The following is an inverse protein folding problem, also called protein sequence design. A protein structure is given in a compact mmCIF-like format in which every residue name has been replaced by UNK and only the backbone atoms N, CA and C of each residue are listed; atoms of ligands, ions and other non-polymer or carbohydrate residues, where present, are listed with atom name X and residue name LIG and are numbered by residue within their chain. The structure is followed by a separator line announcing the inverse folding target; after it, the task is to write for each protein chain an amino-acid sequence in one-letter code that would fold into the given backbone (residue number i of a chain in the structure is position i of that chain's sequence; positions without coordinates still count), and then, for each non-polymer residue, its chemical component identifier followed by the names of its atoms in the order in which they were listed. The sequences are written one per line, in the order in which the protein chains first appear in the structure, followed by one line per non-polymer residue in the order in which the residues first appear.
data_IF_163498338275
#
_entry.id   IF_163498338275
#
_cell.length_a   1.000
_cell.length_b   1.000
_cell.length_c   1.000
_cell.angle_alpha   90.00
_cell.angle_beta   90.00
_cell.angle_gamma   90.00
#
_symmetry.space_group_name_H-M   'P 1'
#
loop_
_entity.id
_entity.type
_entity.pdbx_description
1 polymer ?
#
# COMPACT_ATOMS: atom_id res chain seq x y z
N UNK A 1 -12.30 -10.25 -51.43
CA UNK A 1 -11.87 -11.84 -50.46
C UNK A 1 -11.40 -11.18 -49.11
N UNK A 2 -11.54 -10.10 -48.86
CA UNK A 2 -10.65 -9.25 -47.75
C UNK A 2 -11.59 -8.26 -46.90
N UNK A 3 -13.03 -8.23 -46.83
CA UNK A 3 -13.59 -7.68 -45.72
C UNK A 3 -14.04 -8.21 -44.68
N UNK A 4 -14.07 -9.90 -44.73
CA UNK A 4 -15.21 -10.35 -43.20
C UNK A 4 -13.78 -10.93 -42.10
N UNK A 5 -12.67 -10.27 -42.08
CA UNK A 5 -11.70 -10.85 -41.25
C UNK A 5 -11.26 -9.48 -40.31
N UNK A 6 -11.93 -8.37 -40.65
CA UNK A 6 -11.52 -7.52 -40.18
C UNK A 6 -12.87 -6.87 -38.93
N UNK A 7 -14.18 -7.59 -39.25
CA UNK A 7 -14.84 -7.55 -38.46
C UNK A 7 -15.41 -8.57 -37.25
N UNK A 8 -14.20 -9.37 -37.43
CA UNK A 8 -14.95 -10.47 -36.26
C UNK A 8 -13.35 -9.91 -35.07
N UNK A 9 -12.51 -9.39 -35.25
CA UNK A 9 -11.12 -8.69 -34.67
C UNK A 9 -11.98 -7.93 -33.62
N UNK A 10 -13.06 -6.74 -34.05
CA UNK A 10 -13.16 -5.69 -33.60
C UNK A 10 -14.27 -6.33 -32.65
N UNK A 11 -14.81 -7.31 -32.76
CA UNK A 11 -15.85 -7.76 -31.86
C UNK A 11 -15.16 -8.56 -30.58
N UNK A 12 -14.09 -9.60 -31.33
CA UNK A 12 -13.84 -10.17 -29.78
C UNK A 12 -12.73 -9.29 -29.05
N UNK A 13 -12.31 -8.58 -29.58
CA UNK A 13 -11.56 -6.95 -28.80
C UNK A 13 -12.49 -6.05 -28.19
N UNK A 14 -13.36 -5.98 -28.40
CA UNK A 14 -14.77 -5.22 -27.28
C UNK A 14 -15.26 -6.22 -26.75
N UNK A 15 -15.43 -7.33 -26.85
CA UNK A 15 -16.25 -8.40 -25.70
C UNK A 15 -14.83 -8.78 -24.77
N UNK A 16 -13.56 -9.00 -24.73
CA UNK A 16 -12.74 -8.83 -24.19
C UNK A 16 -12.22 -7.83 -23.10
N UNK A 17 -12.67 -6.37 -23.41
CA UNK A 17 -12.23 -5.28 -22.95
C UNK A 17 -13.77 -5.10 -21.99
N UNK A 18 -15.21 -5.89 -22.32
CA UNK A 18 -15.64 -5.41 -21.91
C UNK A 18 -16.10 -6.54 -20.43
N UNK A 19 -15.07 -7.63 -20.78
CA UNK A 19 -15.43 -9.02 -19.35
C UNK A 19 -14.75 -8.42 -18.45
N UNK A 20 -13.18 -7.17 -18.92
CA UNK A 20 -12.57 -6.94 -17.68
C UNK A 20 -13.06 -5.89 -16.68
N UNK A 21 -14.45 -5.30 -17.15
CA UNK A 21 -14.85 -3.78 -16.71
C UNK A 21 -15.97 -4.46 -15.20
N UNK A 22 -15.82 -5.94 -15.16
CA UNK A 22 -17.02 -5.92 -14.12
C UNK A 22 -16.49 -6.83 -13.18
N UNK A 23 -14.77 -7.09 -12.89
CA UNK A 23 -14.37 -7.79 -11.53
C UNK A 23 -14.52 -6.86 -10.41
N UNK A 24 -14.42 -7.48 -9.62
CA UNK A 24 -14.03 -6.33 -8.41
C UNK A 24 -12.91 -6.90 -7.42
N UNK A 25 -12.28 -5.56 -6.73
CA UNK A 25 -10.62 -5.68 -6.56
C UNK A 25 -10.41 -7.35 -6.12
N UNK A 26 -11.66 -7.85 -5.41
CA UNK A 26 -11.19 -9.06 -4.79
C UNK A 26 -11.12 -9.92 -5.74
N UNK A 27 -12.06 -10.67 -6.34
CA UNK A 27 -11.59 -11.01 -7.39
C UNK A 27 -10.55 -11.02 -8.36
N UNK A 28 -10.18 -10.12 -8.83
CA UNK A 28 -8.75 -9.65 -9.59
C UNK A 28 -7.47 -9.89 -8.92
N UNK A 29 -7.48 -9.83 -7.24
CA UNK A 29 -6.56 -10.03 -6.54
C UNK A 29 -6.48 -11.85 -6.08
N UNK A 30 -7.80 -12.22 -6.29
CA UNK A 30 -7.81 -13.86 -6.23
C UNK A 30 -7.09 -14.50 -7.69
N UNK A 31 -7.39 -13.85 -8.66
CA UNK A 31 -6.86 -14.29 -9.84
C UNK A 31 -5.35 -13.99 -9.69
N UNK A 32 -5.10 -13.00 -9.51
CA UNK A 32 -3.55 -12.69 -9.48
C UNK A 32 -2.46 -13.35 -8.53
N UNK A 33 -3.13 -13.65 -7.43
CA UNK A 33 -2.42 -14.31 -6.82
C UNK A 33 -2.37 -15.79 -6.74
N UNK A 34 -3.75 -16.43 -7.61
CA UNK A 34 -3.52 -17.80 -7.73
C UNK A 34 -3.29 -18.91 -6.23
N UNK A 35 -2.56 -19.70 -6.55
CA UNK A 35 -2.12 -20.52 -5.64
C UNK A 35 -0.78 -20.52 -4.61
N UNK A 36 -0.72 -18.93 -4.90
CA UNK A 36 0.57 -18.41 -4.12
C UNK A 36 0.56 -18.28 -2.70
N UNK A 37 1.35 -18.61 -1.57
CA UNK A 37 1.08 -18.07 -0.23
C UNK A 37 2.16 -17.49 0.37
N UNK A 38 2.10 -16.47 0.85
CA UNK A 38 3.28 -15.35 1.38
C UNK A 38 3.23 -15.07 3.08
N UNK A 39 4.32 -15.34 3.32
CA UNK A 39 4.91 -14.66 5.01
C UNK A 39 4.98 -13.43 5.23
N UNK A 40 4.57 -12.78 4.62
CA UNK A 40 4.94 -11.37 4.79
C UNK A 40 4.00 -10.57 3.60
N UNK A 41 3.07 -9.59 4.10
CA UNK A 41 2.20 -8.42 3.44
C UNK A 41 2.74 -6.99 3.40
N UNK A 42 2.90 -6.05 2.83
CA UNK A 42 2.89 -4.82 3.12
C UNK A 42 1.61 -4.33 2.32
N UNK A 43 0.70 -3.48 2.51
CA UNK A 43 -0.40 -2.45 2.32
C UNK A 43 -0.23 -0.91 2.47
N UNK A 44 -0.64 -0.86 0.99
CA UNK A 44 -1.51 0.84 1.24
C UNK A 44 -2.19 1.07 0.46
N UNK A 45 -3.51 0.90 1.20
CA UNK A 45 -4.90 0.96 0.54
C UNK A 45 -5.30 2.38 0.35
N UNK A 46 -5.76 2.67 -0.93
CA UNK A 46 -6.65 3.64 -1.03
C UNK A 46 -7.52 3.92 -0.25
N UNK A 47 -7.51 4.50 1.08
CA UNK A 47 -8.25 5.07 2.08
C UNK A 47 -9.66 6.26 1.62
N UNK A 48 -10.43 6.16 1.57
CA UNK A 48 -11.30 7.02 1.63
C UNK A 48 -12.11 7.24 2.68
N UNK A 49 -11.46 8.70 2.88
CA UNK A 49 -12.15 9.64 4.10
C UNK A 49 -13.02 10.17 3.74
N UNK A 50 -14.69 9.49 4.70
CA UNK A 50 -15.39 9.99 5.33
C UNK A 50 -15.75 11.41 5.87
N UNK A 51 -15.90 12.58 4.62
CA UNK A 51 -16.27 13.99 6.10
C UNK A 51 -17.49 14.09 6.53
N UNK A 52 -17.86 13.82 7.95
CA UNK A 52 -19.40 14.23 8.19
C UNK A 52 -20.23 15.83 8.35
N UNK A 53 -19.08 16.60 7.95
CA UNK A 53 -19.49 18.00 8.21
C UNK A 53 -19.70 18.78 6.98
N UNK A 54 -19.77 17.89 5.53
CA UNK A 54 -20.14 18.61 4.14
C UNK A 54 -19.36 19.51 4.14
N UNK A 55 -17.79 19.98 4.40
CA UNK A 55 -17.31 21.06 4.47
C UNK A 55 -16.40 20.37 3.56
N UNK A 56 -15.93 20.60 2.60
CA UNK A 56 -14.83 19.99 1.63
C UNK A 56 -13.40 20.35 1.94
N UNK A 57 -12.99 19.42 3.20
CA UNK A 57 -11.55 19.63 3.55
C UNK A 57 -10.54 19.30 2.31
N UNK A 58 -9.54 20.10 2.49
CA UNK A 58 -8.31 20.01 1.44
C UNK A 58 -7.83 18.84 1.19
N UNK A 59 -8.11 17.77 2.13
CA UNK A 59 -8.20 16.26 1.43
C UNK A 59 -9.08 16.14 0.70
N UNK A 60 -10.20 16.44 0.51
CA UNK A 60 -11.32 16.13 -0.85
C UNK A 60 -10.72 16.67 -2.18
N UNK A 61 -9.96 17.71 -2.33
CA UNK A 61 -9.52 17.18 -3.56
C UNK A 61 -8.30 16.84 -3.98
N UNK A 62 -7.76 15.87 -3.05
CA UNK A 62 -7.07 14.88 -3.41
C UNK A 62 -7.87 13.69 -3.92
N UNK A 63 -8.93 13.43 -3.42
CA UNK A 63 -9.56 12.21 -3.66
C UNK A 63 -10.06 12.23 -5.46
N UNK A 64 -10.29 13.28 -5.95
CA UNK A 64 -10.80 13.87 -7.29
C UNK A 64 -9.47 13.24 -8.26
N UNK A 65 -8.30 12.24 -7.96
CA UNK A 65 -6.69 12.52 -8.09
C UNK A 65 -6.82 10.82 -8.98
N UNK A 66 -7.20 9.93 -7.98
CA UNK A 66 -7.16 8.19 -7.76
C UNK A 66 -8.36 8.09 -7.33
N UNK A 67 -9.19 6.76 -7.89
CA UNK A 67 -9.85 5.98 -6.76
C UNK A 67 -9.53 5.80 -5.38
N UNK A 68 -10.81 5.81 -4.43
CA UNK A 68 -10.50 5.15 -3.29
C UNK A 68 -11.44 3.97 -3.43
N UNK A 69 -11.02 3.13 -2.33
CA UNK A 69 -12.04 1.89 -1.83
C UNK A 69 -12.65 2.35 -0.61
N UNK A 70 -14.03 1.73 -0.72
CA UNK A 70 -14.93 1.79 0.69
C UNK A 70 -14.25 0.53 1.64
N UNK A 71 -14.16 0.64 2.76
CA UNK A 71 -13.72 -0.14 4.23
C UNK A 71 -14.51 -1.39 3.90
N UNK A 72 -15.46 -1.89 3.78
CA UNK A 72 -15.82 -3.15 3.32
C UNK A 72 -15.24 -3.67 2.07
N UNK A 73 -15.00 -2.88 0.66
CA UNK A 73 -14.24 -3.63 -0.44
C UNK A 73 -12.52 -3.94 -0.14
N UNK A 74 -11.61 -2.92 1.37
CA UNK A 74 -10.69 -3.30 1.69
C UNK A 74 -10.87 -4.58 2.53
N UNK A 75 -11.60 -4.52 3.62
CA UNK A 75 -11.82 -5.91 4.43
C UNK A 75 -11.90 -7.33 3.52
N UNK A 76 -12.79 -7.15 2.67
CA UNK A 76 -13.42 -8.08 1.73
C UNK A 76 -11.97 -8.93 0.77
N UNK A 77 -11.22 -7.78 0.73
CA UNK A 77 -9.81 -8.56 -0.05
C UNK A 77 -9.50 -9.63 0.57
N UNK A 78 -9.24 -11.14 -0.50
CA UNK A 78 -8.97 -12.48 0.02
C UNK A 78 -7.55 -12.73 0.33
N UNK A 79 -7.01 -11.78 1.34
CA UNK A 79 -5.75 -11.49 1.33
C UNK A 79 -5.79 -12.82 2.71
N UNK A 80 -6.30 -13.18 3.65
CA UNK A 80 -6.32 -14.23 4.51
C UNK A 80 -6.01 -15.66 3.82
N UNK A 81 -6.20 -15.77 2.43
CA UNK A 81 -6.85 -16.99 1.90
C UNK A 81 -4.84 -17.30 1.33
N UNK A 82 -4.53 -16.38 1.20
CA UNK A 82 -3.13 -16.32 0.64
C UNK A 82 -2.21 -16.81 1.93
N UNK A 83 -2.19 -16.23 2.55
CA UNK A 83 -0.85 -16.12 4.18
C UNK A 83 -0.85 -17.69 4.14
N UNK A 84 0.64 -18.17 4.16
CA UNK A 84 1.34 -18.97 5.40
C UNK A 84 0.54 -18.95 6.79
N UNK A 85 1.04 -20.10 7.24
CA UNK A 85 0.74 -20.44 8.49
C UNK A 85 1.04 -19.21 9.56
N UNK A 86 1.94 -18.99 9.24
CA UNK A 86 2.58 -17.86 10.12
C UNK A 86 2.96 -16.46 9.23
N UNK A 87 2.37 -15.54 9.27
CA UNK A 87 2.88 -14.27 8.62
C UNK A 87 2.70 -12.86 9.25
N UNK A 88 3.07 -12.32 8.60
CA UNK A 88 3.57 -10.83 9.17
C UNK A 88 2.95 -10.14 8.11
N UNK A 89 2.01 -8.80 8.45
CA UNK A 89 1.44 -8.00 7.53
C UNK A 89 1.88 -6.40 8.13
N UNK A 90 2.27 -5.58 6.76
CA UNK A 90 2.45 -3.86 7.48
C UNK A 90 1.62 -3.30 6.88
N UNK A 91 0.47 -2.77 7.43
CA UNK A 91 -0.73 -1.47 6.61
C UNK A 91 -0.54 -0.20 7.05
N UNK A 92 -0.17 0.68 6.17
CA UNK A 92 -0.03 1.84 6.18
C UNK A 92 -1.73 2.44 6.55
N UNK A 93 -1.90 3.42 7.20
CA UNK A 93 -2.77 3.96 7.61
C UNK A 93 -2.57 5.05 8.33
N UNK A 94 -3.88 6.65 7.66
CA UNK A 94 -3.87 7.75 7.86
C UNK A 94 -4.09 7.72 9.24
N UNK A 95 -3.03 8.71 9.87
CA UNK A 95 -3.90 8.80 11.56
C UNK A 95 -5.11 8.93 12.08
N UNK A 96 -6.20 9.39 11.23
CA UNK A 96 -7.30 9.74 11.24
C UNK A 96 -8.22 8.71 11.08
N UNK A 97 -7.73 7.35 10.45
CA UNK A 97 -8.10 5.96 10.37
C UNK A 97 -7.40 4.79 10.81
N UNK A 98 -7.01 5.31 12.06
CA UNK A 98 -6.88 4.38 13.03
C UNK A 98 -7.58 3.41 13.53
N UNK A 99 -8.42 3.42 13.78
CA UNK A 99 -9.45 2.28 13.69
C UNK A 99 -9.91 1.46 12.50
N UNK A 100 -10.25 2.11 11.68
CA UNK A 100 -10.51 1.46 10.08
C UNK A 100 -9.35 0.30 9.71
N UNK A 101 -7.75 1.07 10.08
CA UNK A 101 -6.46 -0.04 9.79
C UNK A 101 -6.77 -1.12 10.84
N UNK A 102 -7.20 -0.69 11.84
CA UNK A 102 -7.07 -2.08 13.31
C UNK A 102 -8.18 -2.97 12.30
N UNK A 103 -9.60 -2.68 12.04
CA UNK A 103 -10.67 -3.50 11.48
C UNK A 103 -9.97 -4.43 10.13
N UNK A 104 -9.41 -3.81 9.29
CA UNK A 104 -8.91 -4.43 8.22
C UNK A 104 -7.41 -5.47 8.54
N UNK A 105 -6.94 -5.16 9.69
CA UNK A 105 -6.06 -6.16 9.93
C UNK A 105 -6.49 -7.36 10.68
N UNK A 106 -7.62 -7.54 10.93
CA UNK A 106 -8.73 -8.27 11.71
C UNK A 106 -9.11 -9.23 10.89
N UNK A 107 -9.67 -8.35 9.29
CA UNK A 107 -10.50 -8.77 8.57
C UNK A 107 -9.65 -9.85 7.79
N UNK A 108 -8.47 -8.98 7.15
CA UNK A 108 -6.85 -10.28 7.16
C UNK A 108 -6.22 -11.20 7.68
N UNK A 109 -7.05 -11.64 8.96
CA UNK A 109 -6.71 -12.29 10.29
C UNK A 109 -5.20 -12.27 10.75
N UNK A 110 -4.77 -11.55 11.18
CA UNK A 110 -3.80 -10.51 11.91
C UNK A 110 -4.50 -10.08 13.04
N UNK A 111 -3.82 -10.19 13.94
CA UNK A 111 -3.37 -9.55 15.06
C UNK A 111 -2.90 -8.36 15.71
N UNK A 112 -2.70 -7.39 15.74
CA UNK A 112 -2.22 -5.95 16.01
C UNK A 112 -0.97 -6.33 17.02
N UNK A 113 0.27 -6.09 16.67
CA UNK A 113 0.90 -6.20 17.66
C UNK A 113 1.92 -4.86 18.20
N UNK A 114 2.38 -4.05 17.17
CA UNK A 114 2.77 -2.71 16.93
C UNK A 114 2.66 -1.73 16.06
N UNK A 115 3.53 -0.81 15.67
CA UNK A 115 3.15 -0.36 15.00
C UNK A 115 5.28 0.44 14.27
N UNK A 116 5.25 1.09 13.38
CA UNK A 116 6.63 1.53 12.92
C UNK A 116 5.63 3.27 12.61
N UNK A 117 6.00 4.49 13.23
CA UNK A 117 5.75 5.79 13.05
C UNK A 117 6.84 6.30 11.54
N UNK A 118 6.46 6.98 10.20
CA UNK A 118 6.73 7.47 9.41
C UNK A 118 6.57 9.11 10.17
N UNK A 119 7.87 9.59 10.18
CA UNK A 119 7.56 11.01 10.72
C UNK A 119 8.66 11.65 9.62
N UNK A 120 7.86 12.38 9.13
CA UNK A 120 8.22 13.55 8.02
C UNK A 120 8.86 14.57 8.04
N UNK A 121 9.90 14.37 7.56
CA UNK A 121 10.90 15.92 7.99
C UNK A 121 11.43 16.82 6.93
N UNK A 122 11.66 18.08 6.97
CA UNK A 122 12.28 19.04 5.94
C UNK A 122 13.46 18.65 6.01
N UNK A 123 14.15 19.54 4.79
CA UNK A 123 15.65 19.63 4.73
C UNK A 123 16.40 20.05 6.15
N UNK A 124 16.07 20.90 6.77
CA UNK A 124 16.58 21.24 7.66
C UNK A 124 16.36 20.31 9.06
N UNK A 125 15.93 19.32 8.71
CA UNK A 125 15.38 18.19 10.09
C UNK A 125 14.44 18.25 10.51
N UNK A 126 14.10 19.27 11.02
CA UNK A 126 12.47 19.55 11.43
C UNK A 126 11.22 19.05 11.13
N UNK A 127 10.03 18.94 11.92
CA UNK A 127 9.07 18.51 11.60
C UNK A 127 8.11 18.96 10.16
N UNK A 128 7.91 18.46 9.00
CA UNK A 128 7.28 19.03 7.78
C UNK A 128 5.97 19.19 8.23
N UNK A 129 5.68 20.55 8.34
CA UNK A 129 4.25 21.03 9.44
C UNK A 129 3.69 21.78 8.55
N UNK A 130 3.94 21.47 7.16
CA UNK A 130 3.09 22.25 5.81
C UNK A 130 1.80 21.42 5.47
N UNK A 131 1.19 20.10 6.63
CA UNK A 131 0.23 19.68 6.10
C UNK A 131 -0.84 20.45 6.79
N UNK A 132 -2.39 20.27 6.20
CA UNK A 132 -3.35 20.72 7.12
C UNK A 132 -4.51 19.70 8.30
N UNK A 133 -4.63 19.88 8.92
CA UNK A 133 -5.71 18.89 9.65
C UNK A 133 -6.58 19.71 10.54
N UNK A 134 -7.45 18.92 11.34
CA UNK A 134 -8.66 19.54 11.26
C UNK A 134 -8.36 19.86 13.30
N UNK A 135 -7.63 19.04 13.95
CA UNK A 135 -7.07 19.24 14.61
C UNK A 135 -5.89 19.78 15.07
N UNK A 136 -5.06 18.58 14.52
CA UNK A 136 -2.98 18.77 14.52
C UNK A 136 -2.33 18.66 12.81
N UNK A 137 -1.85 19.36 13.02
CA UNK A 137 -0.90 19.11 11.61
C UNK A 137 -0.14 17.93 11.48
N UNK A 138 -0.32 16.96 10.28
CA UNK A 138 -0.39 15.77 11.05
C UNK A 138 1.18 15.80 9.91
N UNK A 139 2.24 15.00 10.97
CA UNK A 139 3.67 15.09 10.44
C UNK A 139 4.44 13.74 10.21
N UNK A 140 3.16 12.86 10.88
CA UNK A 140 3.20 11.52 11.01
C UNK A 140 2.68 10.12 10.39
N UNK A 141 2.64 9.15 10.04
CA UNK A 141 1.84 8.71 9.16
C UNK A 141 2.17 6.89 9.68
N UNK A 142 0.68 6.03 10.00
CA UNK A 142 1.28 4.69 10.63
C UNK A 142 1.40 3.54 10.01
N UNK A 143 2.56 2.88 10.17
CA UNK A 143 2.72 1.65 9.48
C UNK A 143 2.03 0.83 10.63
N UNK A 144 0.91 0.19 11.23
CA UNK A 144 0.45 -1.02 11.46
C UNK A 144 1.76 -2.35 11.36
N UNK A 145 1.57 -3.10 12.42
CA UNK A 145 2.29 -4.23 12.11
C UNK A 145 1.50 -5.29 13.22
N UNK A 146 1.12 -6.26 12.15
CA UNK A 146 0.26 -7.51 12.71
C UNK A 146 0.54 -8.53 12.59
N UNK A 147 0.57 -10.19 12.91
CA UNK A 147 1.02 -11.03 13.14
C UNK A 147 0.28 -12.69 13.12
N UNK A 148 -0.05 -13.32 12.08
CA UNK A 148 -0.75 -14.48 12.07
C UNK A 148 -0.01 -15.38 12.82
N UNK A 149 -0.56 -16.51 13.16
CA UNK A 149 0.02 -17.80 13.78
C UNK A 149 0.76 -17.61 15.37
N UNK A 150 0.88 -19.04 15.81
CA UNK A 150 1.53 -19.12 17.16
C UNK A 150 3.36 -18.88 17.04
N UNK A 151 3.22 -17.53 18.50
CA UNK A 151 4.66 -17.50 18.44
C UNK A 151 5.43 -16.67 17.27
N UNK A 152 4.59 -15.72 16.52
CA UNK A 152 5.12 -15.60 15.51
C UNK A 152 5.80 -13.48 16.36
N UNK A 153 7.16 -14.03 15.88
CA UNK A 153 8.48 -12.65 16.39
C UNK A 153 8.64 -12.06 14.66
N UNK A 154 9.26 -10.66 14.87
CA UNK A 154 10.30 -10.76 14.07
C UNK A 154 11.88 -11.51 14.29
N UNK A 155 12.52 -11.43 12.89
CA UNK A 155 13.43 -11.69 12.49
C UNK A 155 14.55 -11.46 13.91
N UNK A 156 15.56 -12.51 14.09
CA UNK A 156 16.38 -11.49 15.01
C UNK A 156 17.14 -10.53 14.82
N UNK A 157 17.78 -10.23 13.92
CA UNK A 157 18.42 -9.12 13.32
C UNK A 157 17.38 -7.86 13.16
N UNK A 158 16.49 -8.12 12.75
CA UNK A 158 14.83 -6.98 13.13
C UNK A 158 14.43 -6.38 14.57
N UNK A 159 14.88 -7.33 15.87
CA UNK A 159 14.21 -7.04 16.94
C UNK A 159 15.25 -6.04 17.77
N UNK A 160 16.16 -5.93 16.81
CA UNK A 160 16.91 -4.20 17.26
C UNK A 160 16.26 -2.68 16.60
N UNK A 161 15.57 -3.43 15.44
CA UNK A 161 14.74 -2.18 14.89
C UNK A 161 14.07 -0.94 15.56
N UNK A 162 14.33 0.03 15.68
CA UNK A 162 13.19 1.05 16.01
C UNK A 162 12.12 1.08 15.71
N UNK A 163 10.91 1.78 16.25
CA UNK A 163 9.76 1.85 15.26
C UNK A 163 9.31 3.31 14.70
N UNK A 164 10.40 3.71 14.25
CA UNK A 164 10.47 5.22 13.44
C UNK A 164 11.62 5.10 12.28
N UNK A 165 10.42 5.50 11.51
CA UNK A 165 11.32 6.03 10.14
C UNK A 165 11.39 7.46 10.45
N UNK A 166 12.22 8.32 10.13
CA UNK A 166 12.48 9.54 9.40
C UNK A 166 12.93 10.04 8.08
N UNK A 167 12.06 10.18 7.46
CA UNK A 167 12.80 11.02 6.14
C UNK A 167 11.63 11.89 5.55
N UNK A 168 12.27 12.41 4.26
CA UNK A 168 11.66 13.28 3.86
C UNK A 168 10.28 12.79 2.99
N UNK A 169 9.19 13.87 1.99
CA UNK A 169 8.03 13.55 2.10
C UNK A 169 8.65 13.15 0.41
N UNK A 170 7.77 11.97 0.12
CA UNK A 170 8.23 11.54 -1.44
C UNK A 170 7.32 12.21 -2.43
N UNK A 171 6.83 11.78 -3.48
CA UNK A 171 6.08 12.04 -4.42
C UNK A 171 4.39 12.15 -3.94
N UNK A 172 3.41 12.54 -4.15
CA UNK A 172 2.41 12.36 -3.58
C UNK A 172 2.20 11.30 -3.31
N UNK A 173 2.03 10.89 -2.27
CA UNK A 173 1.57 9.57 -1.53
C UNK A 173 2.07 8.34 -1.31
N UNK A 174 3.81 8.75 -1.83
CA UNK A 174 4.79 7.49 -2.07
C UNK A 174 5.02 7.15 -0.36
N UNK A 175 5.02 5.98 0.14
CA UNK A 175 5.68 5.96 1.56
C UNK A 175 7.39 5.78 1.30
N UNK A 176 8.03 5.67 2.49
CA UNK A 176 9.39 5.67 2.40
C UNK A 176 10.30 4.48 1.74
N UNK A 177 11.12 4.27 1.13
CA UNK A 177 11.87 3.05 0.59
C UNK A 177 12.33 2.61 1.76
N UNK A 178 12.98 3.02 3.02
CA UNK A 178 13.27 2.61 4.00
C UNK A 178 12.06 1.48 4.60
N UNK A 179 11.21 0.90 4.05
CA UNK A 179 10.56 0.54 4.39
C UNK A 179 10.53 -0.94 4.32
N UNK A 180 11.03 -0.79 3.08
CA UNK A 180 11.46 -2.38 2.32
C UNK A 180 12.35 -2.87 2.98
N UNK A 181 13.03 -2.16 3.25
CA UNK A 181 15.12 -2.67 4.15
C UNK A 181 14.75 -3.33 5.74
N UNK A 182 13.41 -2.10 6.49
CA UNK A 182 13.22 -2.49 7.63
C UNK A 182 12.31 -4.07 7.44
N UNK A 183 11.39 -4.61 6.40
CA UNK A 183 10.15 -5.24 6.22
C UNK A 183 11.27 -6.45 6.35
N UNK A 184 12.09 -6.52 5.05
CA UNK A 184 13.49 -7.58 4.58
C UNK A 184 13.86 -8.20 5.84
N UNK A 185 14.45 -7.01 6.43
CA UNK A 185 14.93 -7.37 7.93
C UNK A 185 14.59 -8.07 9.03
N UNK A 186 13.05 -8.02 9.54
CA UNK A 186 12.52 -8.18 10.38
C UNK A 186 11.51 -9.44 9.97
N UNK A 187 11.22 -9.70 8.91
CA UNK A 187 10.12 -10.74 8.03
C UNK A 187 10.82 -11.61 7.25
N UNK A 188 9.84 -12.82 6.86
CA UNK A 188 10.66 -13.60 6.05
C UNK A 188 9.61 -13.40 4.75
N UNK A 189 10.22 -13.75 3.09
CA UNK A 189 8.91 -14.03 2.29
C UNK A 189 8.65 -15.50 2.33
N UNK A 190 7.59 -15.72 0.89
CA UNK A 190 7.61 -14.78 -0.17
C UNK A 190 7.00 -13.40 0.70
N UNK A 191 7.12 -12.25 -0.04
CA UNK A 191 6.67 -11.20 -0.03
C UNK A 191 5.44 -10.75 -1.09
N UNK A 192 4.13 -10.34 -0.44
CA UNK A 192 3.25 -9.38 -1.32
C UNK A 192 3.03 -8.07 -0.79
N UNK A 193 2.79 -7.41 -1.66
CA UNK A 193 2.61 -5.59 -1.78
C UNK A 193 1.52 -5.24 -2.20
N UNK A 194 0.43 -5.19 -2.26
CA UNK A 194 -0.83 -4.74 -2.46
C UNK A 194 -0.57 -2.99 -2.40
N UNK A 195 -1.22 -3.00 -3.15
CA UNK A 195 -1.80 -1.26 -4.13
C UNK A 195 -0.36 -0.81 -4.03
N UNK A 196 0.78 -1.23 -4.43
CA UNK A 196 1.80 -1.49 -4.92
C UNK A 196 2.08 -0.11 -6.25
N UNK A 197 3.44 0.43 -6.29
CA UNK A 197 3.80 0.90 -7.78
C UNK A 197 5.19 0.22 -8.14
N UNK A 198 5.42 -0.06 -9.32
CA UNK A 198 6.13 -0.34 -9.67
C UNK A 198 6.65 -1.85 -9.78
N UNK A 199 7.05 -2.68 -9.90
CA UNK A 199 7.74 -3.43 -9.73
C UNK A 199 8.75 -3.80 -8.78
N UNK A 200 9.16 -4.66 -7.63
CA UNK A 200 10.29 -5.08 -7.08
C UNK A 200 11.02 -6.37 -6.80
N UNK A 201 12.19 -6.88 -7.01
CA UNK A 201 12.80 -7.72 -6.96
C UNK A 201 12.32 -8.65 -5.73
N UNK A 202 11.86 -9.80 -5.67
CA UNK A 202 11.63 -10.71 -4.52
C UNK A 202 10.44 -10.61 -3.88
N UNK A 203 9.78 -9.04 -4.87
CA UNK A 203 8.35 -8.94 -4.07
C UNK A 203 7.20 -9.87 -5.06
N UNK A 204 6.44 -10.10 -4.91
CA UNK A 204 4.71 -9.87 -5.52
C UNK A 204 4.12 -8.70 -5.20
N UNK A 205 3.75 -7.93 -6.45
CA UNK A 205 3.35 -6.53 -6.37
C UNK A 205 1.74 -6.76 -6.91
N UNK A 206 0.87 -5.98 -6.88
CA UNK A 206 -0.27 -5.91 -7.12
C UNK A 206 -0.75 -4.34 -6.83
N UNK A 207 -1.12 -4.21 -8.04
CA UNK A 207 -1.75 -2.69 -7.88
C UNK A 207 -2.22 -2.03 -9.00
N UNK A 208 -2.75 -1.01 -9.28
CA UNK A 208 -3.31 -0.52 -10.78
C UNK A 208 -1.85 0.86 -11.10
N UNK A 209 -0.45 0.91 -10.45
CA UNK A 209 0.08 1.33 -10.55
C UNK A 209 1.59 0.19 -10.45
N UNK A 210 1.64 -1.16 -10.55
CA UNK A 210 2.21 -2.35 -10.12
C UNK A 210 2.26 -2.58 -11.55
N UNK A 211 3.56 -1.45 -12.08
CA UNK A 211 3.95 -1.86 -13.72
C UNK A 211 5.57 -1.76 -13.78
N UNK A 212 6.00 -2.54 -14.55
CA UNK A 212 7.53 -1.94 -15.42
C UNK A 212 7.94 -1.26 -15.70
N UNK A 213 7.02 -0.22 -16.00
CA UNK A 213 7.45 1.10 -16.73
C UNK A 213 7.17 2.19 -15.39
N UNK A 214 6.83 1.60 -14.80
CA UNK A 214 6.36 2.93 -13.67
C UNK A 214 7.87 3.69 -12.89
N UNK A 215 8.23 4.58 -13.20
CA UNK A 215 8.96 5.56 -12.83
C UNK A 215 8.96 6.40 -11.72
N UNK A 216 9.46 6.45 -10.57
CA UNK A 216 8.96 7.60 -9.53
C UNK A 216 9.74 8.89 -10.49
N UNK A 217 8.91 9.95 -9.65
CA UNK A 217 9.20 11.48 -9.92
C UNK A 217 10.43 11.74 -9.17
N UNK A 218 11.98 11.56 -9.31
CA UNK A 218 12.67 11.32 -8.35
C UNK A 218 13.47 13.40 -8.24
N UNK A 219 12.39 13.78 -9.29
CA UNK A 219 13.12 15.33 -9.48
C UNK A 219 13.23 16.10 -7.95
N UNK A 220 11.93 15.86 -7.28
CA UNK A 220 11.07 16.36 -5.89
C UNK A 220 12.27 16.10 -4.93
N UNK A 221 13.06 14.36 -5.20
CA UNK A 221 13.71 13.89 -4.20
C UNK A 221 15.10 13.70 -4.02
N UNK A 222 16.37 13.72 -5.07
CA UNK A 222 17.29 13.42 -5.39
C UNK A 222 18.00 14.90 -4.42
N UNK A 223 17.13 15.98 -4.25
CA UNK A 223 17.49 16.80 -3.78
C UNK A 223 17.26 16.92 -1.96
N UNK A 224 16.45 15.84 -2.34
CA UNK A 224 15.55 15.73 -0.85
C UNK A 224 16.25 14.49 -0.06
N UNK A 225 16.49 13.39 -0.03
CA UNK A 225 17.07 12.28 0.77
C UNK A 225 18.30 12.36 1.20
N UNK A 226 19.37 12.96 0.93
CA UNK A 226 20.88 13.26 1.60
C UNK A 226 21.61 11.73 1.03
N UNK A 227 20.72 10.96 -0.06
CA UNK A 227 21.38 9.62 -0.19
C UNK A 227 21.66 10.52 -1.64
N UNK A 228 23.16 11.06 -1.63
CA UNK A 228 23.89 10.65 -3.17
C UNK A 228 23.54 9.18 -3.81
N UNK A 229 23.38 9.36 -4.89
CA UNK A 229 23.42 8.14 -5.49
C UNK A 229 24.70 7.69 -5.51
N UNK A 230 24.69 6.63 -5.16
CA UNK A 230 25.95 5.60 -5.24
C UNK A 230 25.81 4.99 -6.76
#
# INVERSE_FOLDING_TARGET
MYVHVLFVWQFECRAIIMLDMTKTAAQDLAEFLGDDEFGTVLADPPWRFVNRTGKVAPEHKRLARYPTMELEDICALPVAEHLADRAHCYLWVPNALLPEGLAVLQAWGFEYKSNIIWHKIRKDGGSDGRGVGFYFRNVTEILLFGTRGKNVRTEAPGRRQVNMIQSRKREHSRKPDEQYRIIEGCSWGPYLELFGRGIREGWTVWGNQADADYKPDWKTYSYNSGLAAE
#
